data_IF_749685336330
#
_entry.id   IF_749685336330
#
_cell.length_a   1.000
_cell.length_b   1.000
_cell.length_c   1.000
_cell.angle_alpha   90.00
_cell.angle_beta   90.00
_cell.angle_gamma   90.00
#
_symmetry.space_group_name_H-M   'P 1'
#
loop_
_entity.id
_entity.type
_entity.pdbx_description
1 polymer ?
#
# COMPACT_ATOMS: atom_id res chain seq x y z
N UNK A 1 70.54 17.27 55.82
CA UNK A 1 69.78 18.76 55.57
C UNK A 1 69.68 18.87 54.30
N UNK A 2 68.23 18.83 54.05
CA UNK A 2 67.55 18.96 53.10
C UNK A 2 67.21 20.21 52.53
N UNK A 3 67.91 20.45 51.14
CA UNK A 3 66.95 21.69 50.62
C UNK A 3 66.46 21.77 49.51
N UNK A 4 65.53 21.56 49.14
CA UNK A 4 64.32 21.20 48.03
C UNK A 4 63.95 22.49 47.73
N UNK A 5 64.52 22.84 45.82
CA UNK A 5 63.87 24.37 45.39
C UNK A 5 62.61 24.43 44.81
N UNK A 6 61.83 25.56 45.74
CA UNK A 6 60.78 26.02 45.78
C UNK A 6 60.08 26.37 44.21
N UNK A 7 58.95 25.80 43.77
CA UNK A 7 58.67 25.90 42.27
C UNK A 7 57.61 27.23 42.80
N UNK A 8 57.41 28.70 41.68
CA UNK A 8 56.68 29.53 42.37
C UNK A 8 55.73 28.88 40.89
N UNK A 9 54.22 29.42 41.58
CA UNK A 9 52.92 28.98 41.25
C UNK A 9 52.35 30.69 40.66
N UNK A 10 52.71 30.67 39.40
CA UNK A 10 51.68 31.51 38.26
C UNK A 10 52.09 31.16 36.90
N UNK A 11 51.55 30.74 36.11
CA UNK A 11 49.80 31.12 36.22
C UNK A 11 49.38 31.89 34.81
N UNK A 12 49.64 31.14 33.44
CA UNK A 12 49.18 31.75 32.04
C UNK A 12 49.70 30.62 31.16
N UNK A 13 49.51 29.54 31.28
CA UNK A 13 49.37 28.65 30.04
C UNK A 13 47.62 29.54 29.58
N UNK A 14 47.17 30.52 28.88
CA UNK A 14 46.46 31.12 28.17
C UNK A 14 45.75 29.89 27.51
N UNK A 15 44.70 29.71 27.67
CA UNK A 15 43.46 28.35 27.15
C UNK A 15 42.85 29.26 26.22
N UNK A 16 43.56 28.67 24.84
CA UNK A 16 42.67 28.60 23.39
C UNK A 16 41.29 27.92 23.77
N UNK A 17 40.52 29.12 23.53
CA UNK A 17 39.03 28.78 23.80
C UNK A 17 38.36 27.77 22.71
N UNK A 18 38.25 26.23 22.93
CA UNK A 18 37.79 25.75 22.13
C UNK A 18 36.44 25.62 21.64
N UNK A 19 36.26 26.68 21.04
CA UNK A 19 35.04 27.00 20.32
C UNK A 19 34.35 25.79 19.54
N UNK A 20 33.32 24.93 20.98
CA UNK A 20 32.98 23.20 20.07
C UNK A 20 31.71 23.80 19.53
N UNK A 21 31.65 24.12 18.54
CA UNK A 21 30.46 24.50 17.74
C UNK A 21 29.25 23.43 17.98
N UNK A 22 27.85 23.66 18.95
CA UNK A 22 27.15 22.24 18.18
C UNK A 22 26.63 21.82 17.34
N UNK A 23 27.49 20.72 17.51
CA UNK A 23 26.82 19.76 15.94
C UNK A 23 25.78 19.21 15.97
N UNK A 24 25.04 19.76 16.94
CA UNK A 24 23.49 19.56 17.03
C UNK A 24 22.58 20.07 15.52
N UNK A 25 23.25 21.00 15.00
CA UNK A 25 22.07 22.13 14.24
C UNK A 25 22.32 21.47 12.85
N UNK A 26 23.54 20.46 12.56
CA UNK A 26 23.38 19.78 10.62
C UNK A 26 22.53 18.48 10.92
N UNK A 27 22.51 17.72 12.15
CA UNK A 27 21.79 16.27 12.38
C UNK A 27 20.29 16.61 11.76
N UNK A 28 19.28 17.74 12.11
CA UNK A 28 18.27 17.84 11.97
C UNK A 28 17.47 18.56 10.83
N UNK A 29 18.04 19.06 9.78
CA UNK A 29 17.96 19.27 8.75
C UNK A 29 17.77 17.98 8.22
N UNK A 30 19.12 17.09 7.84
CA UNK A 30 18.99 15.81 7.30
C UNK A 30 17.88 15.18 7.51
N UNK A 31 17.14 15.08 8.73
CA UNK A 31 16.06 14.07 9.00
C UNK A 31 14.89 14.45 8.45
N UNK A 32 14.86 16.14 8.43
CA UNK A 32 13.51 16.75 8.01
C UNK A 32 13.31 16.48 6.74
N UNK A 33 14.31 16.27 5.62
CA UNK A 33 14.56 15.26 4.30
C UNK A 33 14.01 14.36 4.20
N UNK A 34 14.60 13.54 4.82
CA UNK A 34 14.67 11.81 4.89
C UNK A 34 13.13 11.69 5.13
N UNK A 35 12.71 12.08 5.96
CA UNK A 35 10.86 11.88 6.70
C UNK A 35 10.11 12.04 5.81
N UNK A 36 10.40 13.10 5.02
CA UNK A 36 8.95 14.32 4.20
C UNK A 36 8.73 13.06 2.90
N UNK A 37 10.06 12.62 2.35
CA UNK A 37 10.33 11.53 1.13
C UNK A 37 9.64 9.70 1.44
N UNK A 38 9.96 9.66 2.92
CA UNK A 38 9.37 8.53 3.57
C UNK A 38 7.71 8.14 3.52
N UNK A 39 7.32 9.88 4.26
CA UNK A 39 5.66 10.04 4.44
C UNK A 39 5.46 9.84 2.85
N UNK A 40 6.14 10.96 2.11
CA UNK A 40 5.08 10.74 0.59
C UNK A 40 5.08 9.62 -0.26
N UNK A 41 5.75 9.04 0.01
CA UNK A 41 6.27 7.52 -1.22
C UNK A 41 5.13 6.35 -0.16
N UNK A 42 5.21 6.85 1.15
CA UNK A 42 3.97 5.73 2.22
C UNK A 42 2.19 5.91 1.88
N UNK A 43 2.07 7.43 0.88
CA UNK A 43 1.07 8.04 1.32
C UNK A 43 0.02 8.06 0.01
N UNK A 44 0.75 7.81 -1.14
CA UNK A 44 0.62 7.31 -2.48
C UNK A 44 0.15 5.92 -2.44
N UNK A 45 0.81 4.63 -2.18
CA UNK A 45 1.00 3.27 -2.17
C UNK A 45 -0.84 3.04 -2.30
N UNK A 46 -1.44 3.48 -0.59
CA UNK A 46 -2.80 2.66 -0.78
C UNK A 46 -3.69 3.06 -1.44
N UNK A 47 -3.37 4.55 -1.95
CA UNK A 47 -4.55 5.02 -3.57
C UNK A 47 -3.80 4.05 -4.03
N UNK A 48 -2.52 3.92 -5.15
CA UNK A 48 -2.28 2.89 -5.73
C UNK A 48 -3.23 1.48 -6.35
N UNK A 49 -3.10 1.13 -5.03
CA UNK A 49 -3.38 -0.37 -4.40
C UNK A 49 -5.45 -0.26 -4.52
N UNK A 50 -5.73 0.63 -4.21
CA UNK A 50 -7.35 0.97 -4.33
C UNK A 50 -7.88 0.92 -5.92
N UNK A 51 -7.20 2.11 -6.22
CA UNK A 51 -7.17 2.43 -7.80
C UNK A 51 -7.08 1.29 -8.73
N UNK A 52 -6.16 0.48 -8.42
CA UNK A 52 -6.36 -0.88 -9.07
C UNK A 52 -7.04 -2.06 -9.23
N UNK A 53 -7.44 -2.25 -7.66
CA UNK A 53 -8.30 -3.39 -7.31
C UNK A 53 -9.50 -2.78 -7.81
N UNK A 54 -9.72 -1.56 -7.92
CA UNK A 54 -11.36 -0.79 -8.35
C UNK A 54 -11.63 -1.10 -9.39
N UNK A 55 -9.87 -1.19 -10.48
CA UNK A 55 -10.77 -0.87 -12.03
C UNK A 55 -10.45 -2.91 -12.63
N UNK A 56 -10.41 -3.90 -11.36
CA UNK A 56 -10.21 -4.94 -11.27
C UNK A 56 -11.77 -5.38 -11.41
N UNK A 57 -12.64 -4.91 -9.91
CA UNK A 57 -13.97 -5.33 -10.19
C UNK A 57 -14.83 -4.42 -11.66
N UNK A 58 -14.23 -3.04 -11.98
CA UNK A 58 -14.72 -2.75 -13.34
C UNK A 58 -14.66 -3.06 -14.38
N UNK A 59 -13.45 -4.19 -14.64
CA UNK A 59 -13.10 -4.87 -15.95
C UNK A 59 -14.18 -6.14 -15.85
N UNK A 60 -14.30 -7.15 -14.77
CA UNK A 60 -14.93 -7.66 -13.83
C UNK A 60 -16.40 -7.72 -15.10
N UNK A 61 -17.59 -6.61 -13.85
CA UNK A 61 -18.42 -6.05 -14.66
C UNK A 61 -18.61 -5.98 -16.39
N UNK A 62 -17.87 -4.90 -16.76
CA UNK A 62 -17.38 -4.30 -18.37
C UNK A 62 -17.66 -5.90 -19.18
N UNK A 63 -16.37 -6.27 -19.14
CA UNK A 63 -16.53 -7.96 -19.80
C UNK A 63 -17.60 -8.54 -19.60
N UNK A 64 -18.42 -9.12 -18.40
CA UNK A 64 -19.36 -9.54 -17.99
C UNK A 64 -20.64 -9.41 -18.61
N UNK A 65 -20.92 -7.59 -18.84
CA UNK A 65 -21.66 -7.20 -19.92
C UNK A 65 -22.04 -7.36 -21.05
N UNK A 66 -20.47 -7.61 -21.44
CA UNK A 66 -20.20 -8.14 -22.62
C UNK A 66 -20.69 -9.42 -23.46
N UNK A 67 -20.08 -9.64 -22.28
CA UNK A 67 -20.25 -11.77 -22.64
C UNK A 67 -21.96 -12.10 -22.28
N UNK A 68 -23.34 -10.95 -22.34
CA UNK A 68 -24.21 -11.01 -21.81
C UNK A 68 -24.82 -10.39 -23.05
N UNK A 69 -24.47 -9.96 -23.91
CA UNK A 69 -24.54 -8.75 -25.00
C UNK A 69 -26.00 -7.72 -24.47
N UNK A 70 -25.49 -7.29 -23.27
CA UNK A 70 -25.41 -6.06 -22.74
C UNK A 70 -24.69 -4.74 -23.00
N UNK A 71 -25.43 -3.74 -22.87
CA UNK A 71 -24.79 -2.19 -23.97
C UNK A 71 -24.31 -2.39 -22.68
N UNK A 72 -22.58 -1.69 -23.59
CA UNK A 72 -21.61 -1.48 -22.32
C UNK A 72 -21.27 0.16 -22.81
N UNK A 73 -22.42 1.14 -23.50
CA UNK A 73 -22.42 2.45 -23.58
C UNK A 73 -23.27 2.84 -22.32
N UNK A 74 -24.13 1.90 -22.23
CA UNK A 74 -24.59 2.69 -20.34
C UNK A 74 -23.59 2.23 -19.36
N UNK A 75 -23.27 3.35 -18.92
CA UNK A 75 -22.15 3.36 -17.87
C UNK A 75 -22.78 3.55 -16.94
N UNK A 76 -24.60 4.38 -16.52
CA UNK A 76 -24.71 3.89 -15.33
C UNK A 76 -25.77 2.80 -14.96
N UNK A 77 -26.16 2.04 -15.74
CA UNK A 77 -26.64 0.38 -15.56
C UNK A 77 -25.09 -0.56 -15.33
N UNK A 78 -23.84 -0.10 -15.86
CA UNK A 78 -22.55 -0.56 -15.55
C UNK A 78 -22.22 -0.44 -14.24
N UNK A 79 -22.08 0.80 -13.65
CA UNK A 79 -21.94 1.19 -12.29
C UNK A 79 -22.66 0.53 -11.37
N UNK A 80 -23.72 0.39 -11.43
CA UNK A 80 -25.20 -0.02 -11.02
C UNK A 80 -25.09 -1.47 -10.34
N UNK A 81 -23.92 -2.09 -11.54
CA UNK A 81 -23.64 -3.58 -11.66
C UNK A 81 -22.40 -3.93 -10.71
N UNK A 82 -21.60 -3.05 -10.91
CA UNK A 82 -20.65 -2.75 -10.19
C UNK A 82 -20.32 -2.80 -8.47
N UNK A 83 -21.48 -1.56 -8.27
CA UNK A 83 -22.06 -0.90 -6.84
C UNK A 83 -21.48 -2.11 -5.95
N UNK A 84 -22.04 -3.08 -5.87
CA UNK A 84 -22.14 -4.00 -4.88
C UNK A 84 -20.77 -5.05 -4.36
N UNK A 85 -20.10 -5.12 -5.65
CA UNK A 85 -18.79 -5.52 -5.68
C UNK A 85 -17.88 -4.42 -4.76
N UNK A 86 -17.65 -2.77 -5.47
CA UNK A 86 -16.97 -1.98 -4.85
C UNK A 86 -17.14 -1.93 -3.32
N UNK A 87 -18.19 -1.53 -2.89
CA UNK A 87 -18.71 -1.41 -1.55
C UNK A 87 -18.07 -2.49 -1.00
N UNK A 88 -18.80 -3.68 -1.03
CA UNK A 88 -18.17 -4.64 -0.40
C UNK A 88 -16.84 -5.01 0.06
N UNK A 89 -15.77 -4.85 -1.77
CA UNK A 89 -14.46 -5.19 -1.54
C UNK A 89 -13.88 -4.24 -0.66
N UNK A 90 -14.18 -2.72 -0.82
CA UNK A 90 -13.66 -1.11 0.33
C UNK A 90 -14.40 -1.40 1.55
N UNK A 91 -15.34 -2.28 2.27
CA UNK A 91 -15.89 -2.67 3.35
C UNK A 91 -15.01 -3.57 3.81
N UNK A 92 -14.80 -4.61 3.20
CA UNK A 92 -14.00 -5.44 3.97
C UNK A 92 -12.47 -5.56 4.25
N UNK A 93 -11.80 -5.10 2.74
CA UNK A 93 -10.21 -5.19 2.90
C UNK A 93 -9.67 -4.18 3.53
N UNK A 94 -10.11 -3.26 4.40
CA UNK A 94 -9.54 -2.05 5.45
C UNK A 94 -8.94 -2.78 6.64
N UNK A 95 -10.03 -3.28 6.97
CA UNK A 95 -9.90 -4.42 8.36
C UNK A 95 -9.18 -5.57 8.13
N UNK A 96 -8.77 -6.13 7.07
CA UNK A 96 -7.58 -7.10 6.83
C UNK A 96 -6.30 -6.40 6.61
N UNK A 97 -6.59 -4.98 6.90
CA UNK A 97 -4.62 -4.55 6.47
C UNK A 97 -4.28 -4.82 4.63
N UNK A 98 -4.90 -4.85 3.93
CA UNK A 98 -4.60 -5.23 2.63
C UNK A 98 -4.34 -3.89 1.74
N UNK A 99 -4.57 -2.65 2.39
CA UNK A 99 -3.46 -1.74 1.80
C UNK A 99 -2.11 -1.20 2.74
N UNK A 100 -2.03 -1.53 3.72
CA UNK A 100 -0.97 -1.72 4.65
C UNK A 100 0.73 -2.00 4.28
N UNK A 101 1.34 -0.83 4.29
CA UNK A 101 3.19 -1.18 3.72
C UNK A 101 3.31 -2.63 3.55
N UNK A 102 3.38 -3.24 5.00
CA UNK A 102 3.93 -4.50 5.64
C UNK A 102 3.49 -5.55 5.14
N UNK A 103 1.68 -5.21 4.39
CA UNK A 103 1.26 -6.56 3.69
C UNK A 103 1.47 -6.53 2.48
N UNK A 104 1.37 -5.21 1.46
CA UNK A 104 1.64 -5.34 -0.03
C UNK A 104 2.79 -5.52 -0.34
N UNK A 105 4.01 -5.31 0.58
CA UNK A 105 5.43 -5.76 -0.03
C UNK A 105 5.84 -7.30 0.54
N UNK A 106 4.77 -8.04 0.86
CA UNK A 106 5.25 -8.99 0.91
C UNK A 106 3.97 -10.00 1.23
N UNK A 107 4.39 -11.36 0.12
CA UNK A 107 3.81 -12.16 -0.84
C UNK A 107 2.96 -13.10 0.71
N UNK A 108 3.87 -13.48 1.52
CA UNK A 108 3.37 -14.08 2.77
C UNK A 108 2.65 -13.86 3.36
N UNK A 109 2.75 -12.40 3.47
CA UNK A 109 1.58 -11.86 4.37
C UNK A 109 0.31 -11.40 3.58
N UNK A 110 0.55 -11.00 2.00
CA UNK A 110 -0.38 -10.90 1.54
C UNK A 110 -1.88 -12.21 0.90
N UNK A 111 -1.20 -13.15 0.82
CA UNK A 111 -1.34 -14.14 0.28
C UNK A 111 -2.88 -14.29 0.98
N UNK A 112 -2.82 -14.80 2.09
CA UNK A 112 -3.83 -15.20 3.06
C UNK A 112 -4.78 -14.33 3.28
N UNK A 113 -4.31 -13.17 3.23
CA UNK A 113 -5.22 -12.13 3.66
C UNK A 113 -6.32 -11.55 2.24
N UNK A 114 -5.56 -11.59 1.18
CA UNK A 114 -6.15 -11.42 0.04
C UNK A 114 -7.23 -12.47 -0.23
N UNK A 115 -6.72 -13.67 0.12
CA UNK A 115 -7.97 -14.36 -0.40
C UNK A 115 -9.23 -15.02 0.66
N UNK A 116 -8.49 -14.63 2.30
CA UNK A 116 -9.91 -14.58 3.24
C UNK A 116 -10.72 -12.85 2.73
N UNK A 117 -9.91 -12.37 2.30
CA UNK A 117 -10.58 -10.82 2.00
C UNK A 117 -11.33 -10.84 0.59
N UNK A 118 -11.24 -11.70 -0.43
CA UNK A 118 -11.48 -12.43 -1.66
C UNK A 118 -13.30 -13.22 -1.61
N UNK A 119 -12.38 -14.26 -0.48
CA UNK A 119 -13.86 -15.10 -0.52
C UNK A 119 -14.57 -14.72 0.72
N UNK A 120 -14.27 -13.29 1.53
CA UNK A 120 -15.63 -12.82 1.96
C UNK A 120 -16.80 -12.17 0.92
N UNK A 121 -15.93 -10.77 0.69
CA UNK A 121 -16.10 -9.76 -0.15
C UNK A 121 -16.92 -10.23 -1.32
N UNK A 122 -16.53 -11.22 -2.29
CA UNK A 122 -17.42 -11.63 -3.42
C UNK A 122 -18.69 -12.07 -2.93
N UNK A 123 -19.40 -12.87 -2.08
CA UNK A 123 -20.08 -13.73 -1.81
C UNK A 123 -20.83 -12.17 -1.23
N UNK A 124 -20.86 -11.34 -0.14
CA UNK A 124 -21.11 -10.64 0.34
C UNK A 124 -21.55 -9.58 -0.29
N UNK A 125 -20.55 -9.37 -1.85
CA UNK A 125 -21.49 -8.73 -3.49
C UNK A 125 -22.68 -8.87 -3.63
N UNK A 126 -22.84 -10.32 -3.76
CA UNK A 126 -23.96 -11.06 -4.43
C UNK A 126 -25.46 -10.75 -3.45
N UNK A 127 -24.76 -10.87 -2.26
CA UNK A 127 -26.38 -10.62 -1.21
C UNK A 127 -26.44 -8.97 -1.41
N UNK A 128 -25.46 -8.49 -1.07
CA UNK A 128 -26.20 -7.09 -1.45
C UNK A 128 -26.84 -7.04 -2.93
N UNK A 129 -25.92 -7.21 -3.55
CA UNK A 129 -26.73 -7.58 -5.23
C UNK A 129 -28.44 -7.87 -5.20
N UNK A 130 -28.31 -8.73 -4.67
CA UNK A 130 -30.01 -9.55 -4.54
C UNK A 130 -30.40 -8.60 -3.94
N UNK A 131 -30.57 -7.93 -2.67
CA UNK A 131 -31.39 -7.26 -1.75
C UNK A 131 -31.35 -5.50 -2.95
N UNK A 132 -30.02 -5.35 -3.51
CA UNK A 132 -30.55 -4.13 -4.17
C UNK A 132 -31.30 -4.52 -5.40
N UNK A 133 -31.30 -5.67 -5.94
CA UNK A 133 -32.56 -5.67 -7.32
C UNK A 133 -33.83 -6.08 -6.67
N UNK A 134 -33.99 -6.56 -5.23
CA UNK A 134 -35.43 -6.84 -4.81
C UNK A 134 -35.58 -8.13 -4.76
N UNK A 135 -34.76 -9.17 -4.85
CA UNK A 135 -34.60 -10.67 -5.13
C UNK A 135 -34.77 -11.35 -4.41
N UNK A 136 -35.48 -12.45 -4.14
CA UNK A 136 -34.94 -13.32 -3.00
C UNK A 136 -33.86 -14.11 -3.84
N UNK A 137 -33.41 -14.80 -2.52
CA UNK A 137 -32.13 -15.55 -2.52
C UNK A 137 -32.13 -16.25 -3.72
N UNK A 138 -32.54 -17.36 -3.75
CA UNK A 138 -32.67 -18.25 -4.75
C UNK A 138 -32.31 -18.01 -6.26
N UNK A 139 -33.26 -16.87 -6.23
CA UNK A 139 -33.22 -16.24 -7.86
C UNK A 139 -32.00 -15.10 -8.19
N UNK A 140 -31.80 -14.09 -7.01
CA UNK A 140 -31.32 -13.29 -6.99
C UNK A 140 -29.73 -13.72 -6.91
N UNK A 141 -28.91 -14.76 -6.27
CA UNK A 141 -27.61 -15.11 -6.56
C UNK A 141 -27.58 -16.15 -7.29
N UNK A 142 -27.47 -16.15 -9.04
CA UNK A 142 -26.92 -17.27 -9.88
C UNK A 142 -26.08 -18.31 -9.59
N UNK A 143 -25.81 -19.37 -9.15
CA UNK A 143 -24.78 -20.32 -9.13
C UNK A 143 -23.66 -19.66 -9.53
N UNK A 144 -23.81 -19.92 -11.44
CA UNK A 144 -23.02 -19.12 -12.54
C UNK A 144 -22.23 -18.66 -12.09
N UNK A 145 -22.99 -17.27 -11.63
CA UNK A 145 -22.48 -16.14 -11.83
C UNK A 145 -21.68 -15.44 -10.47
N UNK A 146 -21.86 -16.28 -9.45
CA UNK A 146 -20.88 -16.75 -8.30
C UNK A 146 -19.58 -17.23 -8.30
N UNK A 147 -19.82 -18.27 -9.37
CA UNK A 147 -18.27 -19.09 -9.51
C UNK A 147 -17.71 -18.43 -10.43
N UNK A 148 -18.34 -17.39 -11.56
CA UNK A 148 -17.07 -16.81 -12.57
C UNK A 148 -16.87 -15.78 -11.75
N UNK A 149 -17.87 -15.15 -10.94
CA UNK A 149 -17.15 -13.82 -10.37
C UNK A 149 -16.24 -14.52 -9.31
N UNK A 150 -16.29 -15.07 -8.75
CA UNK A 150 -15.20 -15.75 -7.32
C UNK A 150 -13.69 -16.33 -8.14
N UNK A 151 -13.74 -16.82 -9.79
CA UNK A 151 -12.73 -17.26 -10.21
C UNK A 151 -12.17 -15.86 -10.99
N UNK A 152 -12.70 -14.95 -11.87
CA UNK A 152 -12.22 -14.18 -12.42
C UNK A 152 -11.79 -12.77 -11.49
N UNK A 153 -12.41 -12.58 -10.53
CA UNK A 153 -12.03 -11.29 -9.54
C UNK A 153 -10.90 -11.93 -8.83
N UNK A 154 -10.84 -13.39 -8.17
CA UNK A 154 -9.49 -13.71 -7.49
C UNK A 154 -8.43 -13.76 -8.28
N UNK A 155 -8.46 -14.31 -9.41
CA UNK A 155 -7.49 -14.67 -10.42
C UNK A 155 -6.75 -13.33 -10.94
N UNK A 156 -7.68 -12.24 -11.17
CA UNK A 156 -7.01 -11.04 -11.72
C UNK A 156 -6.81 -10.20 -10.89
N UNK A 157 -7.01 -10.37 -9.68
CA UNK A 157 -6.84 -9.02 -8.40
C UNK A 157 -5.62 -10.03 -7.81
N UNK A 158 -5.36 -11.13 -7.56
CA UNK A 158 -4.00 -11.43 -7.53
C UNK A 158 -2.84 -11.96 -8.35
N UNK A 159 -3.11 -11.69 -9.56
CA UNK A 159 -2.19 -11.30 -10.95
C UNK A 159 -1.55 -9.50 -10.71
N UNK A 160 -2.58 -8.46 -10.24
CA UNK A 160 -2.21 -7.34 -9.96
C UNK A 160 -1.83 -6.75 -8.91
N UNK A 161 -2.01 -7.47 -7.52
CA UNK A 161 -1.08 -7.34 -6.43
C UNK A 161 0.29 -8.21 -6.50
N UNK A 162 -0.06 -9.09 -7.26
CA UNK A 162 1.48 -9.78 -7.75
C UNK A 162 2.59 -8.78 -8.38
N UNK A 163 1.65 -8.38 -9.51
CA UNK A 163 2.24 -7.10 -10.51
C UNK A 163 2.71 -5.95 -9.91
N UNK A 164 2.08 -5.26 -8.73
CA UNK A 164 2.21 -4.57 -7.78
C UNK A 164 3.39 -4.62 -6.82
N UNK A 165 3.73 -5.61 -6.40
CA UNK A 165 4.52 -6.73 -5.51
C UNK A 165 6.24 -6.26 -6.40
N UNK A 166 5.63 -6.92 -7.30
CA UNK A 166 7.02 -7.04 -8.03
C UNK A 166 7.81 -5.73 -9.10
N UNK A 167 6.79 -4.52 -9.02
CA UNK A 167 6.97 -3.18 -9.29
C UNK A 167 7.71 -2.49 -8.60
N UNK A 168 7.06 -2.49 -7.37
CA UNK A 168 7.59 -1.95 -5.87
C UNK A 168 8.91 -2.34 -5.85
N UNK A 169 9.14 -3.56 -5.96
CA UNK A 169 10.45 -4.33 -5.42
C UNK A 169 11.42 -3.79 -6.54
N UNK A 170 11.06 -4.02 -7.77
CA UNK A 170 11.94 -3.25 -9.05
C UNK A 170 12.31 -1.58 -8.55
N UNK A 171 11.49 -1.05 -8.19
CA UNK A 171 11.71 0.68 -8.32
C UNK A 171 13.00 0.95 -7.19
N UNK A 172 12.61 -0.19 -5.35
CA UNK A 172 13.82 -0.08 -4.46
C UNK A 172 15.12 -0.40 -4.83
N UNK A 173 15.44 -1.73 -5.67
CA UNK A 173 16.45 -1.51 -6.27
C UNK A 173 17.32 -0.75 -7.31
N UNK A 174 16.71 -0.16 -7.74
CA UNK A 174 17.48 1.01 -8.65
C UNK A 174 17.86 2.05 -7.67
N UNK A 175 17.70 2.96 -6.52
CA UNK A 175 17.73 3.73 -5.68
C UNK A 175 18.77 3.23 -5.24
N UNK A 176 18.48 1.79 -4.38
CA UNK A 176 19.78 1.28 -4.06
C UNK A 176 21.07 1.44 -4.36
N UNK A 177 20.80 1.30 -6.24
CA UNK A 177 21.80 1.01 -6.91
C UNK A 177 22.30 2.29 -7.13
N UNK A 178 21.88 3.43 -7.45
CA UNK A 178 22.35 5.03 -7.65
C UNK A 178 22.85 5.33 -6.33
N UNK A 179 22.35 5.18 -5.21
CA UNK A 179 22.93 5.69 -3.91
C UNK A 179 24.26 5.15 -4.04
N UNK A 180 24.20 3.58 -3.89
CA UNK A 180 25.78 2.95 -4.22
C UNK A 180 27.04 3.45 -4.81
N UNK A 181 26.41 4.00 -6.01
CA UNK A 181 27.12 4.20 -7.25
C UNK A 181 27.78 5.95 -7.51
N UNK A 182 27.20 6.58 -6.36
CA UNK A 182 27.37 8.02 -5.90
C UNK A 182 28.34 7.90 -4.45
N UNK A 183 28.37 6.99 -3.64
CA UNK A 183 29.58 6.90 -3.24
C UNK A 183 31.16 6.18 -3.32
N UNK A 184 32.08 7.17 -3.32
CA UNK A 184 33.54 6.66 -3.78
C UNK A 184 33.82 6.10 -2.92
#
# INVERSE_FOLDING_TARGET
MDENPVVPAWGWASECPTYRLPFTVFSQESQMTHTNVKAAASSRQPLILAAGDLLVLLSFVLIGRRSHALSTADFFAGLYTALPFVVCWFLVTPWLGLFKLDVASNLSRLLPRLLVGWAIAVPLAHVMRAWLLGRPIPQGIPLTFVIVSLSYIGFVMLAWRVGYLWWANRRQRKQTNSVTEAQP
#
